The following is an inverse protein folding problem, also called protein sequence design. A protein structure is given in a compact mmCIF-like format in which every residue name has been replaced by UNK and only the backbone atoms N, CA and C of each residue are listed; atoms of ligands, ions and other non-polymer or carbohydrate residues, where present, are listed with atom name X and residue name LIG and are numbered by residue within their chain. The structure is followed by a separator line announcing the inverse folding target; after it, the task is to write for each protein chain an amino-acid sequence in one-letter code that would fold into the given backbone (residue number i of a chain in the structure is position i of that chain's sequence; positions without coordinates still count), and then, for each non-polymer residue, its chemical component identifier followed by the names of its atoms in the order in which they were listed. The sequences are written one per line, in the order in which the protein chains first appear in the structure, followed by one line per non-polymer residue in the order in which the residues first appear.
data_IF_386106270671
#
_entry.id   IF_386106270671
#
_cell.length_a   1.000
_cell.length_b   1.000
_cell.length_c   1.000
_cell.angle_alpha   90.00
_cell.angle_beta   90.00
_cell.angle_gamma   90.00
#
_symmetry.space_group_name_H-M   'P 1'
#
loop_
_entity.id
_entity.type
_entity.pdbx_description
1 polymer ?
#
# COMPACT_ATOMS: atom_id res chain seq x y z
N UNK A 1 -36.78 18.89 13.01
CA UNK A 1 -37.37 17.35 13.01
C UNK A 1 -35.70 16.32 13.32
N UNK A 2 -35.67 15.63 13.78
CA UNK A 2 -34.87 14.74 14.70
C UNK A 2 -33.99 14.63 13.80
N UNK A 3 -32.67 14.43 14.10
CA UNK A 3 -31.40 14.41 13.49
C UNK A 3 -30.95 13.24 14.60
N UNK A 4 -31.86 12.40 14.50
CA UNK A 4 -31.94 11.07 15.74
C UNK A 4 -30.59 10.04 15.00
N UNK A 5 -29.84 10.24 15.78
CA UNK A 5 -29.12 8.85 15.93
C UNK A 5 -28.71 7.96 14.66
N UNK A 6 -28.12 8.71 13.66
CA UNK A 6 -27.16 7.76 12.52
C UNK A 6 -26.62 6.95 13.64
N UNK A 7 -26.65 5.57 13.71
CA UNK A 7 -25.91 4.73 14.76
C UNK A 7 -24.48 4.63 13.85
N UNK A 8 -23.31 5.15 14.72
CA UNK A 8 -22.06 5.35 14.08
C UNK A 8 -21.29 4.03 14.01
N UNK A 9 -21.59 3.40 12.44
CA UNK A 9 -21.43 2.30 11.97
C UNK A 9 -19.71 1.87 12.11
N UNK A 10 -19.25 1.07 12.74
CA UNK A 10 -17.72 0.97 12.24
C UNK A 10 -16.77 1.12 11.23
N UNK A 11 -16.05 1.81 11.10
CA UNK A 11 -15.06 2.26 9.86
C UNK A 11 -14.89 0.47 9.74
N UNK A 12 -14.30 0.42 8.18
CA UNK A 12 -14.35 -0.92 7.89
C UNK A 12 -12.81 -0.84 7.69
N UNK A 13 -11.63 0.29 7.56
CA UNK A 13 -10.04 0.02 8.18
C UNK A 13 -9.66 1.58 8.41
N UNK A 14 -9.24 1.32 9.69
CA UNK A 14 -8.85 3.10 10.14
C UNK A 14 -7.41 3.40 9.95
N UNK A 15 -6.99 4.34 9.90
CA UNK A 15 -5.41 4.74 9.67
C UNK A 15 -4.39 3.99 10.34
N UNK A 16 -2.79 4.07 9.78
CA UNK A 16 -2.05 2.97 10.59
C UNK A 16 -1.96 3.78 12.01
N UNK A 17 -1.99 5.64 12.00
CA UNK A 17 -1.52 6.14 12.90
C UNK A 17 -2.99 5.74 14.54
N UNK A 18 -4.15 4.98 13.94
CA UNK A 18 -4.73 4.81 14.53
C UNK A 18 -4.79 3.56 14.73
N UNK A 19 -4.57 2.99 14.41
CA UNK A 19 -4.52 1.30 14.59
C UNK A 19 -3.26 0.45 15.71
N UNK A 20 -2.51 1.29 14.91
CA UNK A 20 -0.80 1.46 15.71
C UNK A 20 -0.71 2.63 16.57
N UNK A 21 -1.74 3.08 17.14
CA UNK A 21 -1.53 4.32 18.10
C UNK A 21 -0.55 3.64 19.85
N UNK A 22 -0.31 3.04 20.04
CA UNK A 22 0.02 2.06 21.17
C UNK A 22 1.24 2.19 20.57
N UNK A 23 2.02 1.34 19.68
CA UNK A 23 3.19 1.15 19.07
C UNK A 23 3.80 2.39 19.08
N UNK A 24 3.23 4.00 18.58
CA UNK A 24 3.49 4.68 18.16
C UNK A 24 4.03 5.75 19.36
N UNK A 25 3.11 5.88 20.11
CA UNK A 25 3.49 6.47 21.65
C UNK A 25 4.80 5.66 21.96
N UNK A 26 5.13 4.93 22.41
CA UNK A 26 5.66 3.72 22.63
C UNK A 26 6.89 3.90 22.51
N UNK A 27 7.23 4.36 21.55
CA UNK A 27 8.18 4.35 20.20
C UNK A 27 9.03 6.00 20.63
N UNK A 28 7.83 6.78 20.53
CA UNK A 28 8.53 7.94 20.99
C UNK A 28 8.66 8.22 22.03
N UNK A 29 7.99 7.59 23.29
CA UNK A 29 8.60 7.80 24.61
C UNK A 29 9.90 7.31 24.82
N UNK A 30 10.24 6.53 23.55
CA UNK A 30 11.82 6.08 24.57
C UNK A 30 12.92 6.38 22.94
N UNK A 31 12.21 6.99 22.65
CA UNK A 31 12.82 7.98 21.29
C UNK A 31 14.28 8.65 22.07
N UNK A 32 15.84 8.98 21.62
CA UNK A 32 16.35 9.75 22.42
C UNK A 32 17.55 9.96 20.91
N UNK A 33 16.85 9.50 19.42
CA UNK A 33 17.50 9.70 18.72
C UNK A 33 17.29 11.56 18.10
N UNK A 34 18.22 12.10 17.68
CA UNK A 34 17.70 13.44 16.67
C UNK A 34 16.25 13.48 15.67
N UNK A 35 15.94 14.09 16.38
CA UNK A 35 14.71 13.99 15.10
C UNK A 35 14.59 14.96 14.32
N UNK A 36 14.59 15.08 12.98
CA UNK A 36 14.43 15.96 11.93
C UNK A 36 13.09 17.15 11.97
N UNK A 37 13.61 18.36 11.33
CA UNK A 37 12.69 19.13 11.42
C UNK A 37 11.11 18.57 11.17
N UNK A 38 10.23 18.96 12.08
CA UNK A 38 9.06 18.69 11.47
C UNK A 38 8.54 17.23 11.54
N UNK A 39 9.24 16.30 11.87
CA UNK A 39 9.00 15.24 12.44
C UNK A 39 9.01 14.86 13.93
N UNK A 40 7.84 13.66 13.98
CA UNK A 40 7.50 13.06 15.46
C UNK A 40 8.16 12.32 16.07
N UNK A 41 9.27 11.66 15.25
CA UNK A 41 10.11 10.86 15.95
C UNK A 41 11.35 10.44 14.59
N UNK A 42 12.07 10.17 15.22
CA UNK A 42 13.51 9.79 14.63
C UNK A 42 13.55 8.69 13.74
N UNK A 43 14.53 9.04 12.82
CA UNK A 43 14.66 8.14 11.39
C UNK A 43 14.92 6.84 12.28
N UNK A 44 15.41 6.47 13.42
CA UNK A 44 15.42 5.34 13.82
C UNK A 44 14.46 4.57 14.44
N UNK A 45 13.38 5.57 15.21
CA UNK A 45 11.88 5.42 15.72
C UNK A 45 11.21 4.41 14.74
N UNK A 46 11.37 5.55 13.14
CA UNK A 46 10.46 4.90 12.31
C UNK A 46 10.79 3.71 11.45
N UNK A 47 12.34 3.36 11.45
CA UNK A 47 12.99 2.27 11.11
C UNK A 47 11.87 1.05 11.86
N UNK A 48 11.97 1.30 13.24
CA UNK A 48 11.54 0.50 14.42
C UNK A 48 10.14 0.08 14.21
N UNK A 49 9.13 1.20 14.04
CA UNK A 49 8.02 1.11 13.91
C UNK A 49 7.54 0.31 12.83
N UNK A 50 8.09 0.69 11.51
CA UNK A 50 8.25 -0.40 10.02
C UNK A 50 8.41 -1.99 10.01
N UNK A 51 9.73 -1.71 10.70
CA UNK A 51 10.53 -2.99 10.59
C UNK A 51 9.86 -4.00 11.93
N UNK A 52 9.41 -3.89 12.46
CA UNK A 52 8.91 -4.57 14.07
C UNK A 52 10.47 -4.21 14.95
N UNK A 53 10.48 -4.61 16.12
CA UNK A 53 11.15 -5.30 17.21
C UNK A 53 10.90 -5.81 18.50
N UNK A 54 11.23 -6.89 18.08
CA UNK A 54 10.23 -7.72 19.37
C UNK A 54 10.83 -7.58 20.16
N UNK A 55 11.93 -7.30 20.61
CA UNK A 55 12.51 -6.76 22.43
C UNK A 55 11.18 -5.75 22.85
N UNK A 56 11.07 -4.80 21.86
CA UNK A 56 9.91 -3.95 22.54
C UNK A 56 8.87 -4.28 21.95
N UNK A 57 8.09 -5.73 21.30
CA UNK A 57 7.05 -6.01 21.34
C UNK A 57 6.28 -5.08 20.28
N UNK A 58 7.30 -4.67 19.15
CA UNK A 58 6.60 -3.71 18.09
C UNK A 58 6.58 -4.57 16.80
N UNK A 59 5.57 -4.67 15.99
CA UNK A 59 4.88 -5.88 15.23
C UNK A 59 5.72 -5.27 13.74
N UNK A 60 6.14 -6.29 13.08
CA UNK A 60 6.87 -6.19 12.19
C UNK A 60 5.96 -6.04 10.76
N UNK A 61 5.22 -4.55 10.50
CA UNK A 61 4.26 -4.31 9.73
C UNK A 61 4.95 -4.25 8.30
N UNK A 62 6.53 -4.33 8.10
CA UNK A 62 6.73 -4.35 6.79
C UNK A 62 8.02 -5.26 6.32
N UNK A 63 7.85 -6.41 5.54
CA UNK A 63 8.98 -7.19 5.28
C UNK A 63 9.78 -6.42 3.80
N UNK A 64 11.04 -6.46 4.43
CA UNK A 64 12.44 -5.49 3.57
C UNK A 64 13.61 -5.83 4.02
N UNK A 65 14.40 -5.77 3.45
CA UNK A 65 15.71 -5.58 3.32
C UNK A 65 15.78 -4.31 4.68
N UNK A 66 16.71 -4.11 5.61
CA UNK A 66 17.44 -3.21 6.25
C UNK A 66 17.62 -1.88 5.61
N UNK A 67 18.31 -2.25 4.70
CA UNK A 67 19.29 -1.37 3.97
C UNK A 67 18.32 -0.57 3.38
N UNK A 68 16.94 -1.23 2.66
CA UNK A 68 16.03 -0.49 1.47
C UNK A 68 15.37 0.33 2.37
N UNK A 69 14.60 -0.11 3.85
CA UNK A 69 14.19 0.95 4.96
C UNK A 69 14.81 1.96 5.02
N UNK A 70 15.67 1.77 5.51
CA UNK A 70 16.63 3.11 5.65
C UNK A 70 17.16 3.99 4.72
N UNK A 71 17.47 3.46 3.43
CA UNK A 71 17.45 4.39 2.25
C UNK A 71 16.49 5.33 2.21
N UNK A 72 15.42 4.67 2.16
CA UNK A 72 13.91 5.44 2.52
C UNK A 72 13.43 6.83 3.47
N UNK A 73 13.95 6.10 4.52
CA UNK A 73 13.84 6.80 5.55
C UNK A 73 14.83 8.03 5.68
N UNK A 74 16.04 7.64 4.82
CA UNK A 74 17.70 8.68 4.60
C UNK A 74 16.98 9.57 3.83
N UNK A 75 16.17 9.20 2.46
CA UNK A 75 15.62 9.83 1.10
C UNK A 75 14.42 11.10 1.66
N UNK A 76 14.29 10.79 2.51
CA UNK A 76 12.63 11.61 3.33
C UNK A 76 12.99 12.61 4.12
N UNK A 77 14.58 12.19 5.21
CA UNK A 77 14.88 13.38 5.98
C UNK A 77 15.52 14.57 4.95
N UNK A 78 15.60 14.74 3.58
CA UNK A 78 16.20 15.27 2.95
C UNK A 78 14.96 16.07 2.12
N UNK A 79 14.77 17.17 1.34
CA UNK A 79 14.34 17.95 0.76
C UNK A 79 14.26 17.21 -0.39
N UNK A 80 14.19 16.21 -1.03
CA UNK A 80 13.54 15.00 -2.22
C UNK A 80 12.52 14.71 -2.06
N UNK A 81 11.43 14.75 -3.26
CA UNK A 81 10.62 13.67 -2.28
C UNK A 81 11.27 11.87 -2.52
N UNK A 82 10.07 10.57 -2.83
CA UNK A 82 10.06 9.72 -2.33
C UNK A 82 9.35 8.62 -3.37
N UNK A 83 10.46 7.99 -4.32
CA UNK A 83 9.41 7.47 -5.25
C UNK A 83 9.39 5.98 -5.57
N UNK A 84 8.48 5.19 -4.71
CA UNK A 84 8.20 3.89 -4.60
C UNK A 84 7.95 2.97 -5.98
N UNK A 85 8.87 2.37 -6.33
CA UNK A 85 8.18 1.38 -7.62
C UNK A 85 8.06 0.33 -7.44
N UNK A 86 7.78 -0.49 -8.01
CA UNK A 86 7.64 -2.28 -8.22
C UNK A 86 5.92 -2.80 -8.50
N UNK A 87 6.34 -4.04 -8.78
CA UNK A 87 5.14 -4.44 -9.08
C UNK A 87 3.94 -4.84 -8.27
N UNK A 88 2.58 -4.44 -8.68
CA UNK A 88 1.71 -4.52 -8.09
C UNK A 88 1.31 -5.03 -7.14
N UNK A 89 1.00 -4.96 -5.86
CA UNK A 89 0.48 -5.20 -4.65
C UNK A 89 1.92 -6.07 -3.91
N UNK A 90 2.71 -5.24 -4.12
CA UNK A 90 4.29 -5.25 -2.99
C UNK A 90 4.26 -4.47 -2.31
N UNK A 91 3.13 -3.78 -1.68
CA UNK A 91 2.81 -2.94 -0.02
C UNK A 91 3.29 -1.73 -0.17
N UNK A 92 3.50 -1.26 -1.43
CA UNK A 92 4.12 0.24 -1.43
C UNK A 92 3.36 1.23 -0.98
N UNK A 93 1.73 1.33 -1.19
CA UNK A 93 0.74 2.06 -0.79
C UNK A 93 0.67 2.03 0.93
N UNK A 94 1.00 0.66 1.47
CA UNK A 94 1.05 0.52 2.99
C UNK A 94 2.43 1.03 3.78
N UNK A 95 3.31 1.11 2.95
CA UNK A 95 4.77 1.29 3.41
C UNK A 95 4.44 2.93 2.97
N UNK A 96 3.95 3.64 2.31
CA UNK A 96 3.69 4.88 2.26
C UNK A 96 2.57 5.28 3.33
N UNK A 97 2.11 4.85 3.69
CA UNK A 97 1.39 4.71 4.82
C UNK A 97 1.41 4.71 6.29
N UNK A 98 2.66 4.38 6.83
CA UNK A 98 3.12 3.53 7.51
C UNK A 98 4.34 4.68 7.65
N UNK A 99 4.76 4.71 6.79
CA UNK A 99 6.02 6.10 7.16
C UNK A 99 5.17 7.52 7.23
N UNK A 100 4.12 8.09 6.48
CA UNK A 100 4.04 8.72 6.83
C UNK A 100 2.91 9.06 8.46
N UNK A 101 1.97 8.05 8.61
CA UNK A 101 1.53 7.84 9.99
C UNK A 101 3.01 8.09 11.14
N UNK A 102 4.45 7.24 11.22
CA UNK A 102 5.44 7.42 11.76
C UNK A 102 6.18 8.92 11.89
N UNK A 103 5.75 9.79 10.93
CA UNK A 103 6.79 10.67 10.41
C UNK A 103 5.76 11.98 10.82
N UNK A 104 4.58 11.97 10.47
CA UNK A 104 3.84 13.00 10.21
C UNK A 104 2.84 12.78 11.43
N UNK A 105 2.89 11.42 11.67
CA UNK A 105 1.14 11.28 12.56
C UNK A 105 -0.12 11.39 12.06
N UNK A 106 -0.15 11.64 10.33
CA UNK A 106 -1.37 11.67 9.98
C UNK A 106 -0.83 11.22 8.47
N UNK A 107 -1.63 10.04 8.12
CA UNK A 107 -1.17 9.41 6.54
C UNK A 107 -2.23 9.28 5.69
N UNK A 108 -3.38 10.00 6.32
CA UNK A 108 -4.63 10.61 5.15
C UNK A 108 -4.36 11.96 4.32
N UNK A 109 -3.72 12.46 4.14
CA UNK A 109 -3.10 13.89 3.15
C UNK A 109 -2.57 12.69 1.63
N UNK A 110 -3.81 11.83 0.77
CA UNK A 110 -3.52 11.31 -0.22
C UNK A 110 -3.92 12.24 -1.43
N UNK A 111 -2.98 11.78 -2.25
CA UNK A 111 -3.25 11.94 -3.97
C UNK A 111 -3.58 10.91 -4.55
N UNK A 112 -4.13 10.69 -5.76
CA UNK A 112 -4.94 9.62 -6.25
C UNK A 112 -4.52 10.08 -7.68
N UNK A 113 -3.31 9.34 -8.57
CA UNK A 113 -3.09 9.79 -9.67
C UNK A 113 -4.25 9.92 -10.87
N UNK A 114 -4.95 9.13 -11.01
CA UNK A 114 -5.59 9.14 -11.48
C UNK A 114 -7.19 10.59 -11.44
N UNK A 115 -7.54 10.63 -9.97
CA UNK A 115 -8.75 11.48 -9.69
C UNK A 115 -8.01 12.81 -10.20
N UNK A 116 -6.75 13.78 -10.25
CA UNK A 116 -6.61 14.76 -10.66
C UNK A 116 -6.68 14.72 -11.83
N UNK A 117 -6.63 15.68 -12.64
CA UNK A 117 -7.12 16.06 -14.10
C UNK A 117 -6.18 17.46 -14.37
N UNK A 118 -6.66 18.05 -13.76
CA UNK A 118 -6.39 19.76 -14.00
C UNK A 118 -5.42 20.24 -12.16
N UNK A 119 -4.37 21.40 -12.70
CA UNK A 119 -3.08 22.43 -11.79
C UNK A 119 -4.00 22.68 -10.83
N UNK A 120 -5.17 23.25 -10.76
CA UNK A 120 -5.51 23.81 -10.10
C UNK A 120 -5.98 22.45 -8.45
N UNK A 121 -6.85 21.78 -9.13
CA UNK A 121 -7.25 20.70 -8.31
C UNK A 121 -5.67 20.15 -7.70
N UNK A 122 -4.67 19.90 -7.96
CA UNK A 122 -3.40 19.14 -7.41
C UNK A 122 -3.40 20.86 -6.10
N UNK A 123 -3.54 21.70 -6.33
CA UNK A 123 -2.98 22.56 -5.24
C UNK A 123 -4.75 22.88 -4.09
N UNK A 124 -5.52 23.72 -5.25
CA UNK A 124 -6.73 23.95 -4.27
C UNK A 124 -7.93 24.04 -5.28
N UNK A 125 -9.22 24.66 -4.70
CA UNK A 125 -10.06 24.88 -5.17
C UNK A 125 -10.70 25.79 -4.59
N UNK A 126 -11.80 26.15 -4.61
CA UNK A 126 -12.47 27.26 -4.05
C UNK A 126 -13.67 27.01 -3.69
N UNK A 127 -14.45 27.41 -2.48
CA UNK A 127 -15.29 27.40 -2.19
C UNK A 127 -16.43 28.78 -2.86
N UNK A 128 -16.77 28.20 -3.58
CA UNK A 128 -17.85 29.50 -4.85
C UNK A 128 -18.38 30.79 -4.32
N UNK A 129 -19.77 29.99 -2.96
CA UNK A 129 -20.49 31.03 -2.15
C UNK A 129 -19.45 32.31 -1.57
N UNK A 130 -18.38 31.91 -0.87
CA UNK A 130 -17.16 32.65 -0.49
C UNK A 130 -16.88 33.67 -1.83
N UNK A 131 -16.24 33.22 -2.69
CA UNK A 131 -16.01 33.57 -3.36
C UNK A 131 -16.62 34.99 -3.98
N UNK A 132 -17.82 34.26 -4.84
CA UNK A 132 -18.75 35.15 -5.27
C UNK A 132 -18.65 36.58 -4.30
N UNK A 133 -18.99 36.08 -3.01
CA UNK A 133 -19.24 37.48 -2.00
C UNK A 133 -18.18 38.26 -1.58
N UNK A 134 -17.22 37.51 -1.41
CA UNK A 134 -15.91 38.35 -1.03
C UNK A 134 -14.85 38.63 -2.01
N UNK A 135 -14.39 37.73 -3.37
CA UNK A 135 -13.58 37.96 -4.07
C UNK A 135 -12.58 36.99 -3.81
N UNK A 136 -11.61 36.75 -4.54
CA UNK A 136 -10.58 35.73 -4.03
C UNK A 136 -9.75 36.02 -2.99
N UNK A 137 -9.74 35.09 -1.94
CA UNK A 137 -9.40 35.29 -0.43
C UNK A 137 -9.14 33.96 0.26
N UNK A 138 -8.23 34.04 1.02
CA UNK A 138 -8.00 32.81 2.25
C UNK A 138 -8.97 32.10 2.71
N UNK A 139 -10.51 32.82 3.00
CA UNK A 139 -10.98 32.33 3.42
C UNK A 139 -12.32 31.05 2.12
N UNK A 140 -11.98 31.95 1.13
CA UNK A 140 -12.44 30.77 -0.36
C UNK A 140 -11.83 29.96 -0.35
N UNK A 141 -10.32 29.71 -0.07
CA UNK A 141 -9.30 28.74 -0.69
C UNK A 141 -9.52 27.32 0.13
N UNK A 142 -10.08 26.49 -0.61
CA UNK A 142 -9.70 24.98 -0.38
C UNK A 142 -8.99 24.18 -0.43
N UNK A 143 -7.92 23.93 0.27
CA UNK A 143 -6.37 23.51 0.23
C UNK A 143 -6.70 22.14 -0.05
N UNK A 144 -6.18 21.47 -1.21
CA UNK A 144 -5.75 20.35 -1.84
C UNK A 144 -5.48 19.37 -0.58
N UNK A 145 -4.70 18.25 -0.59
CA UNK A 145 -4.09 17.03 0.00
C UNK A 145 -2.45 17.62 0.31
N UNK A 146 -2.15 18.18 -0.59
CA UNK A 146 -0.31 18.52 -1.29
C UNK A 146 -0.63 20.06 -0.20
N UNK A 147 -1.44 20.90 -0.64
CA UNK A 147 -1.13 22.42 -0.49
C UNK A 147 -1.63 22.29 1.26
N UNK A 148 -2.27 21.71 2.22
CA UNK A 148 -2.45 21.38 2.89
C UNK A 148 -0.93 20.95 4.10
N UNK A 149 -0.58 19.39 3.34
CA UNK A 149 0.52 19.45 3.58
C UNK A 149 1.68 20.22 3.98
N UNK A 150 1.61 21.13 2.83
CA UNK A 150 3.07 22.37 2.35
C UNK A 150 2.79 23.53 3.89
N UNK A 151 1.32 23.29 4.04
CA UNK A 151 1.07 24.94 5.23
C UNK A 151 1.31 23.97 6.64
N UNK A 152 1.04 22.75 6.55
CA UNK A 152 0.96 22.05 7.96
C UNK A 152 2.50 21.16 8.55
N UNK A 153 3.42 20.99 7.21
CA UNK A 153 4.52 20.30 7.36
C UNK A 153 4.29 18.72 7.44
N UNK A 154 3.80 18.30 6.51
CA UNK A 154 3.13 16.76 6.45
C UNK A 154 3.63 16.40 5.60
N UNK A 155 3.98 15.33 5.73
CA UNK A 155 4.06 14.15 4.50
C UNK A 155 2.40 13.70 3.50
N UNK A 156 2.71 14.01 2.28
CA UNK A 156 1.84 13.88 1.69
C UNK A 156 1.87 12.26 0.52
N UNK A 157 1.16 11.72 0.63
CA UNK A 157 1.03 10.46 -0.15
C UNK A 157 0.55 10.89 -1.78
N UNK A 158 1.77 10.45 -2.89
CA UNK A 158 1.00 10.12 -3.96
C UNK A 158 0.86 9.14 -4.61
N UNK A 159 -0.14 8.61 -4.90
CA UNK A 159 -0.41 7.21 -5.43
C UNK A 159 -0.62 6.90 -6.71
N UNK A 160 0.03 6.26 -7.44
CA UNK A 160 -0.08 5.52 -8.51
C UNK A 160 0.04 7.52 -9.56
N UNK A 161 1.55 7.62 -9.27
CA UNK A 161 2.15 9.01 -10.10
C UNK A 161 2.19 9.19 -11.54
N UNK A 162 2.28 7.71 -12.21
CA UNK A 162 2.55 7.88 -13.54
C UNK A 162 1.52 7.64 -14.03
N UNK A 163 0.00 7.79 -13.61
CA UNK A 163 -1.47 7.55 -14.16
C UNK A 163 -1.75 8.77 -14.28
N UNK A 164 -0.95 10.38 -13.61
CA UNK A 164 -1.32 11.90 -13.72
C UNK A 164 -0.97 12.28 -15.54
N UNK A 165 -1.37 13.04 -15.95
CA UNK A 165 -1.05 13.73 -17.32
C UNK A 165 0.50 14.55 -16.52
N UNK A 166 0.82 14.54 -17.66
CA UNK A 166 2.58 15.12 -17.80
C UNK A 166 2.09 16.63 -16.89
N UNK A 167 1.85 17.34 -17.22
CA UNK A 167 1.82 19.17 -17.07
C UNK A 167 1.37 18.75 -15.21
N UNK A 168 0.84 18.32 -14.92
CA UNK A 168 0.08 18.12 -13.32
C UNK A 168 1.44 17.41 -12.67
N UNK A 169 2.58 16.30 -13.30
CA UNK A 169 3.92 16.05 -12.64
C UNK A 169 5.27 17.27 -12.45
N UNK A 170 4.55 17.80 -13.65
CA UNK A 170 5.67 18.84 -13.75
C UNK A 170 5.19 20.13 -13.15
N UNK A 171 3.76 20.26 -12.45
CA UNK A 171 3.29 21.66 -11.25
C UNK A 171 3.95 20.32 -10.32
N UNK A 172 4.27 19.50 -9.70
CA UNK A 172 4.90 19.34 -8.56
C UNK A 172 6.90 19.98 -8.43
N UNK A 173 7.04 20.07 -9.67
CA UNK A 173 8.44 20.47 -9.94
C UNK A 173 8.37 21.74 -8.69
N UNK A 174 8.30 22.89 -9.09
CA UNK A 174 8.31 24.25 -7.44
C UNK A 174 8.19 23.81 -6.31
N UNK A 175 6.89 22.42 -6.09
CA UNK A 175 6.62 22.35 -4.97
C UNK A 175 8.02 21.53 -4.23
N UNK A 176 7.86 20.07 -5.21
CA UNK A 176 9.75 19.55 -4.25
C UNK A 176 11.17 20.23 -4.45
N UNK A 177 11.50 21.31 -5.38
CA UNK A 177 12.34 22.14 -5.63
C UNK A 177 12.52 23.20 -4.84
N UNK A 178 11.62 24.27 -5.16
CA UNK A 178 11.50 25.80 -4.67
C UNK A 178 10.96 25.86 -2.89
N UNK A 179 9.93 24.44 -2.87
CA UNK A 179 9.32 24.15 -1.89
C UNK A 179 8.07 25.40 -2.15
N UNK A 180 8.00 26.16 -2.39
CA UNK A 180 6.75 27.41 -2.89
C UNK A 180 5.32 26.73 -3.74
N UNK A 181 4.02 27.45 -3.90
CA UNK A 181 3.23 27.27 -4.40
C UNK A 181 2.86 28.63 -4.68
N UNK A 182 2.15 29.24 -5.38
CA UNK A 182 1.40 30.19 -5.81
C UNK A 182 0.38 30.38 -6.41
N UNK A 183 -0.70 30.81 -5.72
CA UNK A 183 -1.63 30.93 -5.93
C UNK A 183 -2.23 32.68 -6.14
N UNK A 184 -2.43 32.22 -8.00
CA UNK A 184 -2.14 33.69 -8.33
C UNK A 184 -3.53 35.02 -8.41
N UNK A 185 -4.47 34.11 -8.12
CA UNK A 185 -5.84 34.92 -7.48
C UNK A 185 -5.45 35.65 -6.22
N UNK A 186 -4.63 35.17 -5.45
CA UNK A 186 -4.50 36.12 -4.40
C UNK A 186 -3.66 37.13 -4.16
N UNK A 187 -3.78 38.35 -3.75
CA UNK A 187 -3.45 39.81 -4.16
C UNK A 187 -1.64 39.77 -2.66
N UNK A 188 -1.09 39.80 -3.52
CA UNK A 188 0.43 40.15 -2.59
C UNK A 188 0.73 39.06 -2.03
N UNK A 189 2.07 38.94 -0.95
CA UNK A 189 1.83 37.68 -0.02
C UNK A 189 1.19 36.88 0.11
N UNK A 190 -0.24 36.49 0.38
CA UNK A 190 -0.96 35.55 0.55
C UNK A 190 -1.58 34.76 -0.32
N UNK A 191 -0.77 34.96 -1.78
CA UNK A 191 -0.61 34.38 -3.07
C UNK A 191 0.51 33.68 -2.92
N UNK A 192 1.18 33.54 -2.12
CA UNK A 192 2.77 32.63 -1.89
C UNK A 192 2.82 31.51 -0.54
N UNK A 193 2.63 30.08 -0.89
CA UNK A 193 2.77 29.60 0.15
C UNK A 193 4.07 28.67 0.28
N UNK A 194 4.76 29.24 1.57
CA UNK A 194 5.57 28.16 1.65
C UNK A 194 5.57 26.96 2.43
N UNK A 195 5.71 26.03 1.88
CA UNK A 195 6.28 24.67 2.61
C UNK A 195 7.04 24.69 3.59
N UNK A 196 6.13 24.32 5.42
CA UNK A 196 6.64 24.08 6.81
C UNK A 196 7.89 23.19 6.47
N UNK A 197 8.58 22.56 7.31
CA UNK A 197 9.14 22.03 7.84
C UNK A 197 8.28 20.66 8.32
N UNK A 198 9.08 19.32 7.73
CA UNK A 198 8.41 18.35 8.07
C UNK A 198 7.26 17.63 6.06
N UNK A 199 7.63 19.18 5.49
CA UNK A 199 6.53 18.43 4.38
C UNK A 199 7.48 17.96 3.57
N UNK A 200 7.04 16.59 3.10
CA UNK A 200 7.81 16.15 1.80
C UNK A 200 6.45 14.85 1.22
N UNK A 201 6.96 14.84 0.01
CA UNK A 201 6.03 13.71 -0.62
C UNK A 201 6.54 11.76 -0.84
N UNK A 202 5.78 11.58 -0.72
CA UNK A 202 5.55 10.05 -0.95
C UNK A 202 5.09 9.66 -2.05
N UNK A 203 5.74 9.19 -3.11
CA UNK A 203 5.12 8.97 -4.48
C UNK A 203 4.96 7.25 -4.44
N UNK A 204 4.19 7.01 -5.28
CA UNK A 204 4.15 5.77 -5.79
C UNK A 204 3.65 5.24 -7.26
N UNK A 205 4.77 4.43 -7.99
CA UNK A 205 4.22 3.68 -9.22
C UNK A 205 4.64 2.31 -9.37
N UNK A 206 3.57 1.89 -10.03
CA UNK A 206 4.01 0.70 -10.80
C UNK A 206 4.77 0.72 -11.80
N UNK A 207 5.89 -0.79 -11.71
CA UNK A 207 7.29 -0.78 -12.56
C UNK A 207 6.59 -1.39 -14.04
N UNK A 208 5.48 -2.28 -14.04
CA UNK A 208 5.19 -3.03 -15.28
C UNK A 208 3.71 -2.39 -15.66
N UNK A 209 3.09 -1.60 -15.20
CA UNK A 209 2.23 -0.25 -16.18
C UNK A 209 2.89 0.38 -17.16
N UNK A 210 2.51 0.30 -18.57
CA UNK A 210 2.58 1.39 -19.41
C UNK A 210 1.20 2.43 -18.59
N UNK A 211 1.81 2.89 -17.54
CA UNK A 211 1.13 3.87 -17.35
C UNK A 211 1.07 5.03 -18.30
N UNK A 212 -0.02 5.73 -18.44
CA UNK A 212 -0.70 6.35 -19.87
C UNK A 212 0.64 7.33 -20.21
N UNK A 213 1.07 7.50 -19.30
CA UNK A 213 1.83 8.74 -19.61
C UNK A 213 3.49 8.52 -18.65
N UNK A 214 4.71 8.18 -19.33
CA UNK A 214 5.80 8.39 -18.83
C UNK A 214 6.21 9.33 -18.20
N UNK A 215 6.73 9.20 -16.83
CA UNK A 215 7.25 10.25 -15.67
C UNK A 215 8.20 11.07 -16.62
N UNK A 216 8.49 12.28 -16.56
CA UNK A 216 8.92 13.52 -16.54
C UNK A 216 10.41 13.04 -16.31
N UNK A 217 11.15 13.44 -17.05
CA UNK A 217 12.65 13.29 -16.51
C UNK A 217 13.33 14.26 -15.62
N UNK A 218 12.50 15.56 -15.55
CA UNK A 218 12.59 16.47 -14.43
C UNK A 218 11.98 16.01 -13.10
N UNK A 219 10.98 15.34 -12.70
CA UNK A 219 10.44 14.84 -11.92
C UNK A 219 11.23 13.39 -11.74
N UNK A 220 11.84 12.55 -12.14
CA UNK A 220 12.82 11.81 -11.82
C UNK A 220 14.37 12.14 -11.53
N UNK A 221 14.52 13.28 -11.16
CA UNK A 221 15.73 14.25 -10.72
C UNK A 221 15.67 15.11 -9.22
N UNK A 222 14.49 14.94 -9.04
CA UNK A 222 13.99 15.69 -7.94
C UNK A 222 13.17 14.79 -6.53
N UNK A 223 13.34 13.47 -7.23
CA UNK A 223 12.55 11.74 -6.31
C UNK A 223 13.60 10.98 -6.67
N UNK A 224 13.75 10.26 -4.75
CA UNK A 224 14.63 9.25 -5.33
C UNK A 224 14.00 8.41 -5.28
N UNK A 225 14.52 7.34 -5.60
CA UNK A 225 13.92 5.74 -6.00
C UNK A 225 14.06 4.80 -5.16
N UNK A 226 13.40 4.37 -5.09
CA UNK A 226 13.26 2.74 -4.44
C UNK A 226 12.25 2.01 -5.06
N UNK A 227 13.01 1.06 -5.43
CA UNK A 227 11.81 -0.26 -5.84
C UNK A 227 11.63 -0.99 -4.85
N UNK A 228 10.94 -1.90 -5.02
CA UNK A 228 10.15 -2.72 -4.04
C UNK A 228 9.85 -3.70 -4.36
N UNK A 229 10.64 -4.96 -4.45
CA UNK A 229 10.47 -6.00 -4.85
C UNK A 229 9.53 -6.89 -3.74
N UNK A 230 8.47 -7.63 -4.51
CA UNK A 230 7.95 -8.88 -4.03
C UNK A 230 9.01 -9.86 -2.63
N UNK A 231 7.98 -10.41 -1.48
CA UNK A 231 8.84 -10.90 -1.01
C UNK A 231 9.62 -11.93 -1.57
N UNK A 232 10.70 -12.30 -1.06
CA UNK A 232 11.60 -13.35 -1.83
C UNK A 232 11.35 -14.55 -0.90
N UNK A 233 11.29 -14.96 0.38
CA UNK A 233 11.44 -15.74 1.07
C UNK A 233 9.88 -16.60 1.15
N UNK A 234 9.74 -17.69 1.15
CA UNK A 234 8.28 -17.87 1.30
C UNK A 234 7.62 -18.50 2.59
N UNK A 235 8.65 -18.33 3.86
CA UNK A 235 8.10 -18.05 5.12
C UNK A 235 8.09 -17.01 5.61
N UNK A 236 8.50 -15.60 5.23
CA UNK A 236 8.41 -14.37 5.57
C UNK A 236 7.01 -14.28 4.53
N UNK A 237 6.56 -14.25 3.88
CA UNK A 237 5.38 -14.68 2.94
C UNK A 237 4.36 -15.00 3.47
N UNK A 238 4.53 -16.43 4.11
CA UNK A 238 3.18 -16.85 5.07
C UNK A 238 3.07 -15.97 6.31
N UNK A 239 4.42 -15.72 7.09
CA UNK A 239 3.99 -14.88 8.41
C UNK A 239 2.96 -13.89 7.79
N UNK A 240 3.50 -13.15 7.10
CA UNK A 240 2.40 -11.72 6.14
C UNK A 240 0.83 -12.06 5.79
N UNK A 241 0.43 -13.42 5.27
CA UNK A 241 -0.54 -13.86 5.01
C UNK A 241 -1.28 -13.67 5.71
N UNK A 242 -0.75 -15.14 7.09
CA UNK A 242 -1.29 -15.41 8.06
C UNK A 242 -2.10 -14.65 9.08
N UNK A 243 -1.01 -13.65 9.61
CA UNK A 243 -0.97 -12.61 9.99
C UNK A 243 -2.51 -11.79 9.84
N UNK A 244 -2.13 -11.54 8.30
CA UNK A 244 -2.84 -10.32 8.21
C UNK A 244 -4.53 -10.53 7.92
N UNK A 245 -4.46 -12.37 7.47
CA UNK A 245 -5.58 -12.83 7.32
C UNK A 245 -6.62 -13.02 9.17
N UNK A 246 -5.39 -13.05 9.93
CA UNK A 246 -6.37 -13.27 11.20
C UNK A 246 -6.91 -12.12 11.76
N UNK A 247 -5.84 -10.81 11.31
CA UNK A 247 -6.45 -9.27 11.76
C UNK A 247 -8.21 -9.07 10.82
N UNK A 248 -8.18 -9.22 9.29
CA UNK A 248 -9.29 -9.58 8.38
C UNK A 248 -10.44 -10.01 9.26
N UNK A 249 -9.94 -11.41 9.42
CA UNK A 249 -11.04 -12.41 10.23
C UNK A 249 -11.40 -11.52 11.74
N UNK A 250 -10.73 -11.10 12.35
CA UNK A 250 -11.00 -10.40 13.74
C UNK A 250 -11.84 -9.50 13.36
N UNK A 251 -11.24 -8.64 12.96
CA UNK A 251 -12.31 -7.09 11.81
C UNK A 251 -13.68 -7.95 11.85
N UNK A 252 -13.87 -8.70 11.05
CA UNK A 252 -14.82 -9.09 10.67
C UNK A 252 -15.90 -9.72 11.40
N UNK A 253 -15.47 -9.82 12.60
CA UNK A 253 -16.39 -10.95 13.58
C UNK A 253 -15.96 -12.34 13.35
N UNK A 254 -14.99 -13.14 12.53
CA UNK A 254 -14.95 -14.80 11.81
C UNK A 254 -14.20 -14.94 13.13
N UNK A 255 -14.62 -16.39 13.39
CA UNK A 255 -13.73 -17.29 14.35
C UNK A 255 -13.50 -18.87 13.87
N UNK A 256 -12.49 -18.68 12.72
CA UNK A 256 -11.93 -19.91 12.00
C UNK A 256 -10.95 -20.15 12.13
N UNK A 257 -10.47 -21.77 12.56
CA UNK A 257 -9.47 -21.87 12.52
C UNK A 257 -8.71 -22.26 11.43
N UNK A 258 -7.65 -21.62 11.08
CA UNK A 258 -6.75 -21.41 9.97
C UNK A 258 -5.99 -22.53 10.04
N UNK A 259 -5.52 -23.93 9.34
CA UNK A 259 -4.79 -24.56 9.02
C UNK A 259 -3.77 -24.15 8.39
N UNK A 260 -2.52 -23.86 8.76
CA UNK A 260 -1.15 -23.14 8.23
C UNK A 260 -1.06 -24.10 7.10
N UNK A 261 -1.04 -25.23 6.98
CA UNK A 261 -0.94 -26.13 6.14
C UNK A 261 -1.31 -26.23 4.71
N UNK A 262 -2.86 -25.03 5.23
CA UNK A 262 -3.73 -25.21 3.77
C UNK A 262 -3.54 -23.73 3.53
N UNK A 263 -3.03 -23.06 4.21
CA UNK A 263 -2.14 -21.48 3.15
C UNK A 263 -1.44 -21.55 2.62
N UNK A 264 -0.26 -22.74 3.00
CA UNK A 264 0.69 -23.47 2.49
C UNK A 264 0.52 -23.10 0.99
N UNK A 265 -0.34 -23.92 0.56
CA UNK A 265 -0.78 -24.48 -0.38
C UNK A 265 -1.23 -22.96 -1.31
N UNK A 266 -1.67 -22.18 -0.87
CA UNK A 266 -2.05 -20.73 -1.65
C UNK A 266 -0.70 -20.03 -1.56
N UNK A 267 0.05 -20.06 -0.55
CA UNK A 267 1.11 -19.01 -0.50
C UNK A 267 2.51 -19.32 -1.57
N UNK A 268 3.04 -20.73 -1.37
CA UNK A 268 3.26 -21.77 -2.80
C UNK A 268 3.12 -21.80 -4.00
N UNK A 269 1.68 -21.67 -4.62
CA UNK A 269 1.14 -21.86 -5.88
C UNK A 269 1.92 -20.36 -6.42
N UNK A 270 1.24 -19.33 -5.38
CA UNK A 270 1.07 -17.69 -5.53
C UNK A 270 3.16 -17.09 -5.64
N UNK A 271 3.44 -17.65 -4.99
CA UNK A 271 4.97 -17.47 -5.13
C UNK A 271 5.67 -18.32 -6.47
N UNK A 272 5.35 -19.39 -6.66
CA UNK A 272 5.97 -20.43 -7.78
C UNK A 272 5.59 -19.26 -9.01
N UNK A 273 4.26 -19.71 -9.83
CA UNK A 273 3.71 -18.75 -10.23
C UNK A 273 4.12 -17.38 -10.42
N UNK A 274 4.28 -16.78 -9.72
CA UNK A 274 4.46 -15.25 -10.03
C UNK A 274 5.78 -15.21 -10.41
N UNK A 275 7.04 -16.10 -9.59
CA UNK A 275 8.41 -15.98 -10.23
C UNK A 275 8.62 -16.89 -11.33
N UNK A 276 8.09 -17.63 -11.74
CA UNK A 276 7.63 -18.59 -13.24
C UNK A 276 8.58 -19.95 -12.59
N UNK A 277 8.85 -19.85 -11.15
CA UNK A 277 9.70 -20.97 -10.93
C UNK A 277 9.60 -21.89 -9.82
N UNK A 278 9.37 -23.22 -9.39
CA UNK A 278 9.18 -23.94 -8.29
C UNK A 278 9.50 -23.81 -6.77
N UNK A 279 10.06 -23.80 -6.41
CA UNK A 279 11.02 -23.78 -4.88
C UNK A 279 11.86 -24.50 -5.00
N UNK A 280 12.04 -26.09 -5.52
CA UNK A 280 13.01 -26.59 -5.72
C UNK A 280 13.53 -26.51 -7.13
N UNK A 281 13.10 -25.31 -7.75
CA UNK A 281 14.30 -24.86 -9.25
C UNK A 281 13.58 -25.15 -10.08
N UNK A 282 12.96 -25.68 -10.71
CA UNK A 282 12.66 -25.60 -12.02
C UNK A 282 11.64 -24.91 -12.76
N UNK A 283 11.95 -24.63 -13.79
CA UNK A 283 10.95 -23.41 -14.19
C UNK A 283 9.44 -23.98 -14.87
N UNK A 284 8.27 -23.08 -14.56
CA UNK A 284 7.16 -23.08 -14.55
C UNK A 284 6.90 -21.60 -15.66
N UNK A 285 5.47 -21.91 -15.68
CA UNK A 285 4.77 -21.02 -16.29
C UNK A 285 4.63 -19.53 -15.54
N UNK A 286 4.60 -18.38 -16.11
CA UNK A 286 4.42 -17.47 -15.29
C UNK A 286 3.04 -16.97 -15.41
N UNK A 287 2.36 -16.05 -14.53
CA UNK A 287 1.07 -15.81 -14.36
C UNK A 287 1.36 -14.21 -13.90
N UNK A 288 0.32 -13.21 -14.25
CA UNK A 288 0.41 -12.07 -13.69
C UNK A 288 0.78 -11.90 -12.54
N UNK A 289 1.40 -10.80 -12.06
CA UNK A 289 2.07 -10.42 -10.97
C UNK A 289 1.01 -10.03 -9.75
N UNK A 290 0.32 -9.23 -10.53
CA UNK A 290 -0.83 -8.64 -9.60
C UNK A 290 -1.75 -9.23 -9.50
N UNK A 291 -2.50 -10.64 -9.83
CA UNK A 291 -3.17 -11.36 -9.43
C UNK A 291 -2.56 -12.83 -8.61
N UNK A 292 -1.44 -12.66 -8.52
CA UNK A 292 -0.48 -13.06 -7.58
C UNK A 292 0.35 -12.58 -6.49
N UNK A 293 -0.48 -11.74 -6.24
CA UNK A 293 0.46 -10.40 -5.48
C UNK A 293 0.12 -11.48 -3.61
N UNK A 294 1.25 -11.14 -2.38
CA UNK A 294 0.66 -11.03 -1.36
C UNK A 294 -0.46 -10.65 -0.45
N UNK A 295 -1.01 -9.61 -1.19
CA UNK A 295 -2.13 -8.61 -0.93
C UNK A 295 -3.28 -9.51 -1.76
N UNK A 296 -3.26 -10.23 -2.50
CA UNK A 296 -4.41 -10.77 -3.68
C UNK A 296 -4.20 -11.94 -2.57
N UNK A 297 -2.98 -12.77 -1.83
CA UNK A 297 -3.70 -13.95 -1.06
C UNK A 297 -4.00 -13.80 0.26
N UNK A 298 -3.85 -12.87 0.61
CA UNK A 298 -4.35 -11.79 1.97
C UNK A 298 -6.14 -12.59 1.42
N UNK A 299 -6.46 -11.94 0.54
CA UNK A 299 -7.94 -11.69 0.04
C UNK A 299 -8.36 -12.89 -0.69
N UNK A 300 -7.57 -14.17 -0.68
CA UNK A 300 -8.39 -15.50 -1.36
C UNK A 300 -8.20 -15.97 0.17
N UNK A 301 -7.54 -16.06 1.31
CA UNK A 301 -7.16 -16.80 2.35
C UNK A 301 -8.44 -16.02 3.54
N UNK A 302 -9.17 -14.84 3.37
CA UNK A 302 -9.60 -14.16 4.00
C UNK A 302 -11.16 -14.53 3.31
N UNK A 303 -12.01 -14.65 2.00
CA UNK A 303 -12.43 -15.17 1.35
C UNK A 303 -12.86 -16.77 1.80
N UNK A 304 -12.02 -17.59 1.83
CA UNK A 304 -12.18 -18.75 2.28
C UNK A 304 -12.14 -18.89 3.90
N UNK A 305 -12.17 -18.06 4.49
CA UNK A 305 -11.99 -17.87 5.63
C UNK A 305 -13.88 -17.68 6.30
N UNK A 306 -14.40 -16.66 5.56
CA UNK A 306 -15.65 -16.20 5.43
C UNK A 306 -16.56 -17.17 4.53
N UNK A 307 -16.14 -17.87 3.69
CA UNK A 307 -16.95 -19.30 3.22
C UNK A 307 -16.97 -20.08 4.35
N UNK A 308 -15.78 -20.43 5.34
CA UNK A 308 -15.78 -21.87 5.95
C UNK A 308 -16.42 -20.60 6.72
N UNK A 309 -16.85 -19.96 7.45
CA UNK A 309 -17.98 -19.47 8.52
C UNK A 309 -19.24 -19.21 7.98
N UNK A 310 -19.81 -18.51 7.06
CA UNK A 310 -20.63 -18.63 6.77
C UNK A 310 -21.42 -19.63 6.31
N UNK A 311 -20.72 -21.01 5.83
CA UNK A 311 -21.32 -22.26 4.78
C UNK A 311 -20.16 -23.35 4.83
N UNK A 312 -18.81 -23.43 5.46
CA UNK A 312 -18.52 -24.40 5.56
C UNK A 312 -18.11 -25.22 7.11
N UNK A 313 -18.92 -24.57 7.77
CA UNK A 313 -19.17 -25.27 9.16
C UNK A 313 -17.77 -24.90 9.91
N UNK A 314 -17.24 -24.10 9.48
CA UNK A 314 -15.97 -22.83 10.49
C UNK A 314 -14.60 -23.64 10.39
N UNK A 315 -14.61 -24.29 9.65
CA UNK A 315 -13.22 -24.76 9.13
C UNK A 315 -12.56 -24.71 7.80
N UNK A 316 -11.37 -24.10 7.28
CA UNK A 316 -10.80 -23.89 6.16
C UNK A 316 -10.31 -24.97 5.64
N UNK A 317 -11.10 -25.78 4.35
CA UNK A 317 -10.82 -26.78 4.02
C UNK A 317 -10.18 -26.32 2.63
N UNK A 318 -9.14 -27.26 1.92
CA UNK A 318 -8.18 -27.13 0.52
C UNK A 318 -9.46 -26.91 -0.75
N UNK A 319 -10.55 -27.36 -0.50
CA UNK A 319 -11.55 -26.97 -1.47
C UNK A 319 -12.36 -25.87 -1.47
N UNK A 320 -12.33 -25.51 -0.67
CA UNK A 320 -13.16 -23.94 -0.63
C UNK A 320 -11.96 -22.98 -0.73
N UNK A 321 -10.73 -23.01 -0.12
CA UNK A 321 -9.69 -21.94 -0.73
C UNK A 321 -9.23 -22.43 -2.37
N UNK A 322 -8.99 -23.52 -2.97
CA UNK A 322 -8.90 -23.62 -4.51
C UNK A 322 -10.11 -23.20 -5.14
N UNK A 323 -11.19 -22.95 -4.72
CA UNK A 323 -12.44 -22.37 -5.77
C UNK A 323 -11.60 -20.67 -5.63
N UNK A 324 -11.56 -20.28 -4.64
CA UNK A 324 -10.87 -19.19 -4.48
C UNK A 324 -9.48 -18.55 -4.97
N UNK A 325 -9.04 -19.57 -4.94
CA UNK A 325 -7.05 -19.26 -5.41
C UNK A 325 -7.88 -19.37 -7.35
N UNK A 326 -8.08 -20.37 -7.97
CA UNK A 326 -8.70 -19.94 -9.96
C UNK A 326 -9.37 -18.85 -9.85
N UNK A 327 -10.17 -18.51 -9.22
CA UNK A 327 -11.27 -17.18 -9.54
C UNK A 327 -10.25 -15.74 -9.29
N UNK A 328 -9.21 -16.15 -8.23
CA UNK A 328 -8.59 -15.19 -8.33
C UNK A 328 -7.07 -15.52 -9.52
N UNK A 329 -6.62 -16.34 -9.81
CA UNK A 329 -5.46 -16.78 -10.55
C UNK A 329 -6.00 -16.47 -12.29
N UNK A 330 -7.34 -16.69 -12.95
CA UNK A 330 -7.73 -16.50 -13.63
C UNK A 330 -8.67 -15.67 -14.18
N UNK A 331 -8.31 -13.95 -13.28
CA UNK A 331 -9.34 -12.80 -13.37
C UNK A 331 -9.05 -12.26 -15.48
N UNK A 332 -8.17 -11.83 -15.71
CA UNK A 332 -7.85 -11.41 -16.91
C UNK A 332 -7.21 -11.97 -17.66
N UNK A 333 -6.14 -12.82 -18.24
CA UNK A 333 -5.81 -13.53 -19.65
C UNK A 333 -6.33 -14.71 -19.77
N UNK A 334 -6.52 -15.04 -20.73
CA UNK A 334 -6.89 -15.97 -21.52
C UNK A 334 -6.47 -17.66 -21.16
N UNK A 335 -4.82 -16.79 -21.50
CA UNK A 335 -4.06 -18.01 -21.23
C UNK A 335 -3.37 -18.36 -20.57
N UNK A 336 -4.14 -17.76 -19.13
CA UNK A 336 -3.64 -17.80 -17.80
C UNK A 336 -4.05 -19.34 -17.10
N UNK A 337 -5.38 -19.66 -17.73
CA UNK A 337 -5.86 -21.53 -17.11
C UNK A 337 -5.27 -21.86 -17.91
N UNK A 338 -4.73 -22.10 -19.07
CA UNK A 338 -3.54 -23.18 -19.92
C UNK A 338 -2.47 -23.42 -19.05
N UNK A 339 -1.68 -22.33 -18.48
CA UNK A 339 -0.28 -22.07 -17.47
C UNK A 339 -0.62 -22.71 -15.77
N UNK A 340 -1.93 -21.88 -15.49
CA UNK A 340 -2.11 -22.95 -14.52
C UNK A 340 -2.73 -24.47 -14.71
N UNK A 341 -2.99 -24.76 -15.63
CA UNK A 341 -3.25 -26.52 -15.81
C UNK A 341 -1.99 -27.16 -15.97
N UNK A 342 -0.74 -26.63 -16.62
CA UNK A 342 0.60 -26.69 -16.89
C UNK A 342 0.72 -26.97 -15.69
N UNK A 343 0.88 -25.94 -14.54
CA UNK A 343 1.75 -25.80 -13.45
C UNK A 343 0.95 -27.16 -13.24
N UNK A 344 -0.17 -27.34 -12.35
CA UNK A 344 -1.04 -28.39 -11.61
C UNK A 344 -0.10 -29.76 -12.07
N UNK A 345 -0.25 -30.36 -13.86
CA UNK A 345 0.55 -31.40 -13.72
C UNK A 345 1.38 -31.48 -14.03
N UNK A 346 2.72 -30.59 -13.74
CA UNK A 346 4.03 -30.69 -13.51
C UNK A 346 4.45 -30.09 -12.64
N UNK A 347 4.48 -29.43 -11.51
CA UNK A 347 4.57 -28.76 -10.29
C UNK A 347 3.81 -29.18 -9.17
N UNK A 348 2.33 -29.51 -9.26
CA UNK A 348 1.77 -29.92 -7.99
C UNK A 348 1.15 -31.67 -8.11
N UNK A 349 1.48 -32.24 -9.02
CA UNK A 349 1.11 -33.45 -9.22
C UNK A 349 2.46 -34.52 -8.60
N UNK A 350 3.43 -34.17 -8.54
CA UNK A 350 4.19 -34.80 -8.17
C UNK A 350 4.27 -34.72 -6.56
N UNK A 351 3.78 -33.77 -5.71
CA UNK A 351 3.93 -33.59 -4.57
C UNK A 351 3.38 -34.68 -3.46
N UNK A 352 4.11 -34.60 -2.21
CA UNK A 352 3.47 -35.43 -1.46
C UNK A 352 3.09 -34.94 0.08
N UNK A 353 1.89 -35.31 0.43
CA UNK A 353 1.41 -34.89 1.89
C UNK A 353 -0.54 -34.82 1.32
N UNK A 354 -1.43 -34.90 2.17
CA UNK A 354 -2.71 -35.09 2.19
C UNK A 354 -3.22 -33.70 1.64
N UNK A 355 -3.09 -32.31 1.98
CA UNK A 355 -3.16 -31.21 1.46
C UNK A 355 -3.00 -31.29 -0.83
N UNK A 356 -1.52 -31.39 -0.38
CA UNK A 356 -1.17 -30.84 -2.00
C UNK A 356 -2.10 -32.17 -2.40
N UNK A 357 -2.36 -33.76 -2.38
CA UNK A 357 -3.23 -34.46 -2.96
C UNK A 357 -4.33 -33.97 -3.11
N UNK A 358 -4.73 -33.69 -2.27
CA UNK A 358 -6.15 -33.22 -2.33
C UNK A 358 -6.23 -31.80 -3.73
N UNK A 359 -5.54 -30.99 -3.62
CA UNK A 359 -5.42 -29.73 -4.52
C UNK A 359 -5.10 -30.34 -5.62
N UNK A 360 -4.48 -31.13 -5.83
CA UNK A 360 -3.96 -32.32 -7.41
C UNK A 360 -5.88 -32.78 -8.15
N UNK A 361 -6.06 -33.30 -6.99
CA UNK A 361 -7.63 -33.68 -6.52
C UNK A 361 -8.64 -32.91 -7.68
N UNK A 362 -8.11 -31.68 -7.24
CA UNK A 362 -9.47 -30.84 -7.50
C UNK A 362 -9.47 -29.97 -8.87
N UNK A 363 -7.73 -30.31 -9.09
CA UNK A 363 -7.82 -29.45 -10.78
C UNK A 363 -8.83 -29.54 -11.69
N UNK A 364 -9.63 -30.47 -11.97
CA UNK A 364 -11.01 -30.43 -12.64
C UNK A 364 -11.95 -29.51 -12.33
N UNK A 365 -11.80 -28.56 -11.63
CA UNK A 365 -12.01 -27.26 -11.38
C UNK A 365 -11.43 -26.10 -12.39
N UNK A 366 -10.18 -26.39 -12.75
CA UNK A 366 -9.95 -25.54 -13.55
C UNK A 366 -9.62 -26.13 -15.26
N UNK A 367 -11.22 -26.00 -15.43
CA UNK A 367 -12.14 -26.06 -16.88
C UNK A 367 -12.00 -25.29 -17.79
#
# INVERSE_FOLDING_TARGET
MSSENMAIRAVQREPAEVVYVQELEKLKGMDHGPVPPGWQMSPRAVEKFVRGDEKLGIERKFVADRAMVVRIIISLCTSRGCLLVGEPGTAKSWLSELLSAAISGNSTLILQGGAVSQVGQLLYSWNESVLHNEGPCLKALVPSPLLRGMMEGRMVRFEEIARCPQSLQDALLSVLSDRVAVIPELAGDEGVVLAREGFNVIATSNSVDEGVHRMSAALKRRMDFEEICPIRNLSDEMDVVLREVRKANDRAGVDVDIDESVVEILVTMFHELRNGQTLDGRSTDRLAGSALSTAEAVSVAHAASLNAWYYGGGSMTVELLMHHIIGSALKDQPDDRRRLRHYFETAVAPRRGGNWQQAWALRSLIR
#
